data_IF_643304604276
#
_entry.id   IF_643304604276
#
_cell.length_a   1.000
_cell.length_b   1.000
_cell.length_c   1.000
_cell.angle_alpha   90.00
_cell.angle_beta   90.00
_cell.angle_gamma   90.00
#
_symmetry.space_group_name_H-M   'P 1'
#
loop_
_entity.id
_entity.type
_entity.pdbx_description
1 polymer ?
#
# COMPACT_ATOMS: atom_id res chain seq x y z
N UNK A 1 18.14 -42.64 5.28
CA UNK A 1 17.35 -41.37 5.95
C UNK A 1 17.45 -39.94 5.43
N UNK A 2 16.28 -39.88 4.96
CA UNK A 2 16.18 -38.39 4.85
C UNK A 2 16.65 -37.43 5.55
N UNK A 3 17.75 -36.84 5.31
CA UNK A 3 17.66 -35.70 6.77
C UNK A 3 16.27 -34.80 5.77
N UNK A 4 15.41 -34.66 6.81
CA UNK A 4 13.92 -33.46 6.84
C UNK A 4 15.45 -32.46 7.28
N UNK A 5 15.63 -31.82 6.41
CA UNK A 5 15.96 -30.06 6.65
C UNK A 5 14.78 -29.56 6.76
N UNK A 6 14.79 -29.47 8.72
CA UNK A 6 14.25 -28.82 9.01
C UNK A 6 14.25 -26.85 8.75
N UNK A 7 13.54 -26.53 7.84
CA UNK A 7 13.58 -25.24 7.51
C UNK A 7 12.95 -24.48 8.99
N UNK A 8 14.09 -23.76 9.37
CA UNK A 8 13.91 -22.48 10.66
C UNK A 8 12.17 -22.70 10.45
N UNK A 9 10.88 -22.88 10.89
CA UNK A 9 9.63 -21.99 11.16
C UNK A 9 9.97 -21.28 11.75
N UNK A 10 10.29 -19.82 11.37
CA UNK A 10 9.23 -18.94 11.98
C UNK A 10 8.04 -18.95 12.14
N UNK A 11 7.41 -19.51 12.87
CA UNK A 11 5.97 -19.63 13.37
C UNK A 11 4.99 -18.85 12.27
N UNK A 12 4.10 -19.47 11.69
CA UNK A 12 3.11 -18.63 10.79
C UNK A 12 1.95 -18.09 12.59
N UNK A 13 2.06 -16.90 12.96
CA UNK A 13 1.35 -16.19 13.63
C UNK A 13 -0.08 -15.87 13.26
N UNK A 14 -0.75 -16.07 14.30
CA UNK A 14 -2.29 -14.86 13.54
C UNK A 14 -2.11 -13.60 13.49
N UNK A 15 -0.64 -12.96 14.08
CA UNK A 15 -0.63 -11.28 14.00
C UNK A 15 -0.36 -11.44 13.06
N UNK A 16 1.11 -11.98 11.99
CA UNK A 16 1.44 -12.24 11.27
C UNK A 16 0.48 -12.11 9.89
N UNK A 17 -0.72 -12.90 9.95
CA UNK A 17 -1.56 -13.33 9.36
C UNK A 17 -2.21 -12.27 8.95
N UNK A 18 -2.84 -11.94 10.40
CA UNK A 18 -3.84 -10.60 9.85
C UNK A 18 -3.04 -9.18 9.43
N UNK A 19 -1.89 -9.16 10.08
CA UNK A 19 -1.15 -8.17 9.11
C UNK A 19 -1.06 -8.01 7.54
N UNK A 20 -0.58 -9.36 7.27
CA UNK A 20 0.00 -9.73 5.96
C UNK A 20 -1.45 -9.11 5.16
N UNK A 21 -3.16 -10.43 5.42
CA UNK A 21 -4.01 -9.71 5.02
C UNK A 21 -4.64 -8.45 4.76
N UNK A 22 -4.51 -7.80 6.08
CA UNK A 22 -4.56 -5.99 6.26
C UNK A 22 -3.44 -5.10 4.91
N UNK A 23 -2.60 -5.59 4.80
CA UNK A 23 -1.47 -5.05 3.43
C UNK A 23 -1.73 -5.24 2.46
N UNK A 24 -2.19 -6.50 2.27
CA UNK A 24 -2.84 -6.87 0.97
C UNK A 24 -3.88 -6.19 0.46
N UNK A 25 -4.88 -6.11 1.69
CA UNK A 25 -5.93 -5.22 0.93
C UNK A 25 -5.60 -3.69 1.13
N UNK A 26 -4.94 -3.53 1.50
CA UNK A 26 -4.32 -1.82 2.01
C UNK A 26 -3.34 -1.59 0.40
N UNK A 27 -2.60 -2.55 -0.24
CA UNK A 27 -2.00 -2.33 -1.69
C UNK A 27 -3.63 -2.15 -2.63
N UNK A 28 -4.00 -3.63 -2.41
CA UNK A 28 -5.48 -3.02 -3.39
C UNK A 28 -6.06 -1.71 -3.13
N UNK A 29 -6.43 -1.15 -2.17
CA UNK A 29 -6.96 0.23 -2.42
C UNK A 29 -6.38 0.98 -2.98
N UNK A 30 -4.91 1.05 -2.82
CA UNK A 30 -3.89 2.19 -3.57
C UNK A 30 -4.20 1.55 -5.12
N UNK A 31 -4.08 0.58 -5.00
CA UNK A 31 -4.37 -0.15 -6.71
C UNK A 31 -5.64 1.14 -7.58
N UNK A 32 -7.14 0.30 -6.55
CA UNK A 32 -8.26 0.50 -7.11
C UNK A 32 -8.31 2.16 -7.43
N UNK A 33 -8.11 2.26 -6.49
CA UNK A 33 -8.18 4.11 -6.05
C UNK A 33 -7.63 4.64 -7.10
N UNK A 34 -6.11 4.36 -7.53
CA UNK A 34 -5.14 5.09 -8.85
C UNK A 34 -5.74 4.60 -9.91
N UNK A 35 -6.32 2.94 -10.00
CA UNK A 35 -7.20 3.02 -11.59
C UNK A 35 -8.56 3.97 -11.77
N UNK A 36 -9.72 4.40 -10.44
CA UNK A 36 -10.74 5.34 -10.34
C UNK A 36 -9.97 6.50 -10.87
N UNK A 37 -9.02 6.85 -10.36
CA UNK A 37 -8.38 8.71 -10.60
C UNK A 37 -8.09 8.16 -11.62
N UNK A 38 -7.38 7.68 -12.68
CA UNK A 38 -6.89 7.05 -14.36
C UNK A 38 -8.08 7.58 -14.81
N UNK A 39 -9.55 6.85 -14.47
CA UNK A 39 -10.67 6.72 -15.36
C UNK A 39 -11.15 8.23 -15.52
N UNK A 40 -11.45 8.82 -14.12
CA UNK A 40 -11.84 10.24 -13.83
C UNK A 40 -11.11 11.32 -15.00
N UNK A 41 -9.80 11.35 -14.68
CA UNK A 41 -8.90 12.45 -15.25
C UNK A 41 -7.51 12.17 -16.07
N UNK A 42 -7.43 10.96 -16.44
CA UNK A 42 -6.42 10.54 -17.89
C UNK A 42 -4.86 11.23 -17.39
N UNK A 43 -4.80 11.53 -16.00
CA UNK A 43 -3.12 11.56 -15.38
C UNK A 43 -2.62 10.34 -15.60
N UNK A 44 -1.62 9.97 -16.10
CA UNK A 44 -0.70 9.22 -16.78
C UNK A 44 -0.18 8.24 -14.94
N UNK A 45 0.01 9.52 -14.29
CA UNK A 45 0.67 8.90 -12.56
C UNK A 45 -0.04 8.28 -12.01
N UNK A 46 -1.17 7.91 -12.09
CA UNK A 46 -2.30 7.55 -11.23
C UNK A 46 -2.22 5.55 -12.16
N UNK A 47 -2.03 5.32 -13.78
CA UNK A 47 -2.03 4.25 -14.18
C UNK A 47 -0.66 4.00 -14.12
N UNK A 48 0.65 4.82 -14.27
CA UNK A 48 1.48 3.86 -13.53
C UNK A 48 1.88 3.27 -12.70
N UNK A 49 1.27 4.05 -11.37
CA UNK A 49 1.51 3.41 -9.77
C UNK A 49 0.44 2.61 -9.63
N UNK A 50 -1.05 2.29 -10.11
CA UNK A 50 -2.00 1.48 -10.07
C UNK A 50 -1.19 0.41 -10.38
N UNK A 51 -0.37 0.05 -11.83
CA UNK A 51 0.39 -1.12 -11.87
C UNK A 51 1.68 -1.28 -11.00
N UNK A 52 2.06 -0.61 -10.46
CA UNK A 52 3.12 -0.54 -9.48
C UNK A 52 2.43 -1.33 -8.01
N UNK A 53 1.24 -0.66 -7.35
CA UNK A 53 0.86 -1.37 -6.41
C UNK A 53 0.48 -2.99 -7.01
N UNK A 54 -0.36 -2.95 -8.21
CA UNK A 54 -0.28 -4.53 -8.42
C UNK A 54 1.01 -5.71 -8.17
N UNK A 55 2.07 -4.97 -8.32
CA UNK A 55 3.51 -5.84 -7.60
C UNK A 55 3.57 -5.75 -6.13
N UNK A 56 3.41 -4.64 -5.64
CA UNK A 56 3.30 -4.58 -4.13
C UNK A 56 2.34 -5.98 -3.55
N UNK A 57 0.68 -5.57 -4.06
CA UNK A 57 -0.27 -6.94 -4.19
C UNK A 57 0.34 -8.80 -4.09
N UNK A 58 1.32 -8.62 -5.62
CA UNK A 58 1.94 -9.62 -6.07
C UNK A 58 2.91 -10.06 -5.05
N UNK A 59 3.49 -9.28 -4.32
CA UNK A 59 4.95 -9.25 -3.35
C UNK A 59 4.08 -9.93 -2.08
N UNK A 60 3.16 -9.28 -1.51
CA UNK A 60 2.32 -9.82 -0.25
C UNK A 60 1.22 -11.05 -0.38
N UNK A 61 0.59 -11.54 -1.76
CA UNK A 61 0.44 -12.81 -2.19
C UNK A 61 1.98 -13.71 -1.97
N UNK A 62 2.79 -12.93 -2.03
CA UNK A 62 3.77 -14.50 -2.15
C UNK A 62 4.19 -14.33 -0.54
N UNK A 63 3.94 -13.83 0.34
CA UNK A 63 4.24 -14.32 2.34
C UNK A 63 2.90 -14.64 2.41
N UNK A 64 1.83 -14.60 1.81
CA UNK A 64 0.54 -15.27 1.93
C UNK A 64 0.60 -16.98 1.33
N UNK A 65 1.20 -17.05 0.44
CA UNK A 65 1.16 -18.49 -0.14
C UNK A 65 2.32 -19.31 0.85
N UNK A 66 3.54 -18.55 1.16
CA UNK A 66 4.60 -18.97 1.78
C UNK A 66 4.18 -19.47 3.16
N UNK A 67 3.60 -18.80 3.88
CA UNK A 67 3.01 -18.67 5.16
C UNK A 67 1.99 -19.71 5.04
N UNK A 68 1.46 -20.16 4.32
CA UNK A 68 -0.24 -20.71 3.95
C UNK A 68 -1.41 -20.06 4.42
N UNK A 69 -1.53 -19.04 4.35
CA UNK A 69 -2.57 -18.07 4.90
C UNK A 69 -4.03 -18.19 3.98
N UNK A 70 -4.91 -18.02 4.03
CA UNK A 70 -6.19 -18.49 2.87
C UNK A 70 -6.59 -16.52 2.90
N UNK A 71 -6.41 -16.85 1.61
CA UNK A 71 -7.05 -15.21 1.45
C UNK A 71 -7.98 -15.22 0.32
N UNK A 72 -8.45 -16.64 -0.03
CA UNK A 72 -9.05 -16.47 -0.88
C UNK A 72 -10.70 -16.15 -1.56
N UNK A 73 -11.31 -15.38 -0.20
CA UNK A 73 -12.62 -14.30 0.20
C UNK A 73 -12.03 -13.18 0.12
N UNK A 74 -10.69 -13.02 -0.82
CA UNK A 74 -10.49 -11.35 -0.58
C UNK A 74 -10.79 -11.28 -2.08
N UNK A 75 -12.10 -10.33 -2.52
CA UNK A 75 -12.34 -9.49 -3.74
C UNK A 75 -11.44 -9.34 -4.54
N UNK A 76 -11.04 -9.69 -6.01
CA UNK A 76 -9.88 -9.00 -7.07
C UNK A 76 -11.13 -7.65 -7.50
N UNK A 77 -12.52 -8.00 -7.37
CA UNK A 77 -13.42 -6.89 -8.21
C UNK A 77 -12.77 -5.27 -7.38
N UNK A 78 -12.70 -4.46 -8.14
CA UNK A 78 -12.01 -2.22 -7.94
C UNK A 78 -12.97 -2.05 -7.12
N UNK A 79 -12.83 -1.81 -5.35
CA UNK A 79 -13.82 -1.18 -4.87
C UNK A 79 -14.37 -2.05 -3.81
N UNK A 80 -14.38 -3.41 -3.94
CA UNK A 80 -14.85 -4.32 -2.87
C UNK A 80 -13.89 -4.79 -2.08
N UNK A 81 -14.13 -4.99 -0.91
CA UNK A 81 -12.62 -5.17 -0.07
C UNK A 81 -13.77 -6.29 1.58
N UNK A 82 -12.94 -6.92 1.85
CA UNK A 82 -13.54 -7.43 3.56
C UNK A 82 -13.59 -6.88 4.47
N UNK A 83 -12.39 -6.07 4.40
CA UNK A 83 -12.15 -5.19 5.72
C UNK A 83 -13.30 -4.18 5.65
N UNK A 84 -14.21 -3.75 6.52
CA UNK A 84 -15.20 -2.87 6.68
C UNK A 84 -14.37 -1.10 6.62
N UNK A 85 -12.87 -1.04 7.35
CA UNK A 85 -12.10 0.04 7.55
C UNK A 85 -11.63 0.24 6.14
N UNK A 86 -11.14 -0.72 5.25
CA UNK A 86 -10.67 -0.70 3.81
C UNK A 86 -11.51 -0.34 3.13
N UNK A 87 -12.89 -0.58 3.12
CA UNK A 87 -14.03 -0.09 2.86
C UNK A 87 -14.53 1.40 2.45
N UNK A 88 -14.40 1.94 3.75
CA UNK A 88 -14.56 2.84 4.43
C UNK A 88 -13.82 3.92 3.53
N UNK A 89 -12.47 3.49 3.84
CA UNK A 89 -11.31 4.18 3.44
C UNK A 89 -11.91 4.34 1.75
N UNK A 90 -11.73 3.72 1.12
CA UNK A 90 -11.57 3.61 -0.36
C UNK A 90 -12.94 4.64 -0.68
N UNK A 91 -14.08 4.77 -0.16
CA UNK A 91 -15.52 5.47 -0.57
C UNK A 91 -15.11 6.58 -0.13
N UNK A 92 -14.13 7.27 0.97
CA UNK A 92 -13.77 8.34 1.22
C UNK A 92 -12.82 9.29 0.44
N UNK A 93 -11.84 7.99 0.17
CA UNK A 93 -10.59 8.62 -1.18
C UNK A 93 -10.94 9.03 -2.15
N UNK A 94 -12.10 8.31 -2.65
CA UNK A 94 -12.99 8.38 -3.88
C UNK A 94 -14.09 9.81 -3.96
N UNK A 95 -14.63 10.09 -2.84
CA UNK A 95 -15.05 11.28 -2.50
C UNK A 95 -14.82 12.54 -2.49
N UNK A 96 -13.20 12.30 -2.11
CA UNK A 96 -12.74 13.36 -1.76
C UNK A 96 -11.59 13.34 -3.40
N UNK A 97 -10.78 12.58 -3.78
CA UNK A 97 -10.60 13.29 -5.24
C UNK A 97 -11.45 13.03 -6.39
N UNK A 98 -13.10 13.16 -5.85
CA UNK A 98 -13.57 13.27 -7.07
C UNK A 98 -13.97 14.80 -6.96
N UNK A 99 -13.65 15.70 -5.97
CA UNK A 99 -13.53 17.35 -6.26
C UNK A 99 -12.85 17.79 -7.36
N UNK A 100 -11.66 17.52 -7.28
CA UNK A 100 -10.83 18.06 -8.60
C UNK A 100 -9.58 17.00 -8.68
N UNK A 101 -8.70 17.55 -10.08
CA UNK A 101 -7.49 16.59 -10.36
C UNK A 101 -6.96 17.14 -8.84
N UNK A 102 -6.65 18.30 -8.53
CA UNK A 102 -5.51 18.68 -7.39
C UNK A 102 -5.94 17.71 -6.07
N UNK A 103 -7.35 17.84 -5.70
CA UNK A 103 -7.56 16.25 -4.82
C UNK A 103 -7.33 15.16 -4.54
N UNK A 104 -7.53 14.73 -6.34
CA UNK A 104 -6.99 13.29 -6.51
C UNK A 104 -5.21 13.27 -6.01
N UNK A 105 -4.66 13.81 -6.50
CA UNK A 105 -3.42 14.07 -6.57
C UNK A 105 -2.70 14.15 -4.99
N UNK A 106 -3.67 14.69 -4.11
CA UNK A 106 -3.40 15.04 -2.79
C UNK A 106 -3.97 13.17 -2.27
N UNK A 107 -5.01 12.86 -2.27
CA UNK A 107 -5.51 11.58 -2.24
C UNK A 107 -4.20 11.02 -2.46
N UNK A 108 -3.60 10.81 -3.70
CA UNK A 108 -2.32 10.31 -4.07
C UNK A 108 -1.35 10.08 -2.82
N UNK A 109 -1.06 11.57 -2.56
CA UNK A 109 -0.13 11.53 -1.85
C UNK A 109 -0.37 11.22 -0.42
N UNK A 110 -1.89 11.01 0.13
CA UNK A 110 -2.17 10.60 1.24
C UNK A 110 -2.26 9.02 1.15
N UNK A 111 -2.45 8.25 0.68
CA UNK A 111 -2.54 6.92 0.44
C UNK A 111 -1.06 6.42 1.15
N UNK A 112 -0.10 7.26 -0.04
CA UNK A 112 1.19 6.80 0.45
C UNK A 112 1.90 7.37 1.54
N UNK A 113 1.78 8.05 2.22
CA UNK A 113 1.85 8.61 3.73
C UNK A 113 1.36 7.56 4.72
N UNK A 114 0.08 7.10 4.47
CA UNK A 114 -0.30 5.54 5.20
C UNK A 114 0.28 4.73 5.54
N UNK A 115 0.34 4.05 3.57
CA UNK A 115 1.36 2.91 3.37
C UNK A 115 2.80 3.28 4.27
N UNK A 116 3.40 4.08 4.05
CA UNK A 116 4.82 3.95 4.81
C UNK A 116 4.46 4.22 5.64
N UNK A 117 3.66 4.44 6.75
CA UNK A 117 3.53 5.04 8.11
C UNK A 117 3.00 3.47 8.79
N UNK A 118 1.95 2.19 8.24
CA UNK A 118 1.61 0.96 8.52
C UNK A 118 3.01 0.56 8.12
N UNK A 119 3.55 0.46 7.02
CA UNK A 119 4.59 -0.49 6.85
C UNK A 119 6.06 -0.24 7.90
N UNK A 120 6.23 0.95 8.40
CA UNK A 120 7.02 1.28 9.63
C UNK A 120 6.84 0.54 10.96
N UNK A 121 5.06 0.87 11.19
CA UNK A 121 4.60 -0.38 11.93
C UNK A 121 4.80 -1.64 12.33
N UNK A 122 4.55 -2.43 11.02
CA UNK A 122 4.53 -3.45 10.86
C UNK A 122 5.89 -4.06 10.64
N UNK A 123 7.22 -3.27 10.08
CA UNK A 123 8.70 -3.53 10.15
C UNK A 123 9.16 -3.09 12.02
N UNK A 124 8.10 -2.49 13.17
CA UNK A 124 8.89 -2.55 14.19
C UNK A 124 8.29 -3.70 14.58
N UNK A 125 7.54 -5.14 14.15
CA UNK A 125 7.44 -6.23 14.90
C UNK A 125 8.07 -7.18 14.74
N UNK A 126 9.16 -7.11 13.76
CA UNK A 126 10.24 -7.78 13.71
C UNK A 126 9.80 -9.39 13.69
N UNK A 127 9.26 -9.87 12.36
CA UNK A 127 8.26 -10.77 12.24
C UNK A 127 9.84 -12.09 11.71
N UNK A 128 10.36 -11.58 10.49
CA UNK A 128 10.96 -12.49 9.67
C UNK A 128 12.23 -12.25 8.78
N UNK A 129 13.25 -12.15 8.56
CA UNK A 129 13.98 -11.39 7.83
C UNK A 129 13.74 -11.68 6.06
N UNK A 130 13.03 -12.82 5.44
CA UNK A 130 12.29 -12.40 4.59
C UNK A 130 10.80 -11.44 4.53
N UNK A 131 10.09 -11.53 5.45
CA UNK A 131 8.64 -10.80 5.55
C UNK A 131 9.14 -8.79 5.61
N UNK A 132 10.34 -9.07 6.47
CA UNK A 132 11.29 -7.42 6.66
C UNK A 132 11.57 -6.91 5.12
N UNK A 133 12.04 -8.05 4.43
CA UNK A 133 12.90 -7.44 3.03
C UNK A 133 12.01 -7.01 1.84
N UNK A 134 10.61 -7.92 1.76
CA UNK A 134 9.60 -7.48 1.40
C UNK A 134 8.93 -6.08 1.66
N UNK A 135 8.54 -5.63 2.88
CA UNK A 135 8.02 -4.52 3.64
C UNK A 135 9.10 -3.61 3.14
N UNK A 136 10.38 -3.92 3.45
CA UNK A 136 11.33 -2.64 2.48
C UNK A 136 11.27 -2.29 1.47
N UNK A 137 10.83 -3.34 0.36
CA UNK A 137 11.11 -2.74 -1.29
C UNK A 137 9.57 -2.20 -1.43
N UNK A 138 8.32 -2.58 -0.53
CA UNK A 138 7.00 -1.66 -0.36
C UNK A 138 7.26 -0.05 0.08
N UNK A 139 7.25 -0.19 1.26
CA UNK A 139 8.10 1.37 1.72
C UNK A 139 8.71 2.37 0.55
N UNK A 140 9.85 1.25 0.11
CA UNK A 140 10.97 2.22 -0.76
C UNK A 140 10.01 2.32 -2.20
N UNK A 141 8.97 1.57 -2.56
CA UNK A 141 7.89 2.08 -3.67
C UNK A 141 7.41 3.08 -3.39
N UNK A 142 6.50 3.20 -2.25
CA UNK A 142 5.52 3.61 -1.38
C UNK A 142 6.50 5.36 -1.38
N UNK A 143 7.13 5.49 -1.02
CA UNK A 143 8.41 6.67 -1.13
C UNK A 143 8.85 7.18 -2.57
N UNK A 144 8.86 6.18 -3.40
CA UNK A 144 8.81 7.02 -4.98
C UNK A 144 7.08 7.51 -5.38
N UNK A 145 6.39 6.76 -4.99
CA UNK A 145 5.38 7.35 -5.49
C UNK A 145 4.86 8.18 -4.57
N UNK A 146 5.24 8.79 -3.38
CA UNK A 146 4.67 9.68 -2.91
C UNK A 146 5.56 10.71 -3.48
N UNK A 147 7.12 11.01 -3.48
CA UNK A 147 7.48 11.91 -4.74
C UNK A 147 6.96 12.08 -5.96
N UNK A 148 6.42 11.28 -6.74
CA UNK A 148 5.62 11.32 -7.50
C UNK A 148 4.21 12.24 -7.58
N UNK A 149 3.73 12.01 -6.63
CA UNK A 149 2.33 12.75 -6.45
C UNK A 149 2.72 14.09 -5.66
N UNK A 150 3.65 14.26 -5.22
CA UNK A 150 4.32 15.79 -4.62
C UNK A 150 4.91 16.60 -5.83
N UNK A 151 5.66 15.82 -6.79
CA UNK A 151 6.49 16.22 -8.29
C UNK A 151 4.75 17.01 -9.31
N UNK A 152 3.71 16.37 -9.30
CA UNK A 152 2.42 16.52 -9.63
C UNK A 152 1.72 17.85 -8.89
N UNK A 153 1.41 17.95 -7.66
CA UNK A 153 1.27 18.98 -6.13
C UNK A 153 2.12 20.30 -6.90
N UNK A 154 3.39 20.18 -7.14
CA UNK A 154 4.50 21.09 -7.51
C UNK A 154 4.07 21.90 -8.88
N UNK A 155 3.23 21.41 -9.78
CA UNK A 155 2.88 21.83 -11.54
C UNK A 155 1.75 22.60 -10.96
N UNK A 156 1.04 22.22 -10.14
CA UNK A 156 -0.03 22.79 -9.47
C UNK A 156 0.27 24.25 -8.59
N UNK A 157 1.36 24.18 -8.09
CA UNK A 157 1.74 25.28 -6.86
C UNK A 157 1.00 24.64 -5.75
N UNK A 158 0.86 23.40 -5.66
CA UNK A 158 0.41 22.97 -4.32
C UNK A 158 0.84 22.37 -3.18
N UNK A 159 0.77 22.13 -2.69
CA UNK A 159 1.95 21.31 -1.47
C UNK A 159 0.91 20.19 -0.46
N UNK A 160 1.66 19.46 -0.60
CA UNK A 160 1.03 18.19 0.82
C UNK A 160 1.91 18.53 2.34
N UNK A 161 0.94 18.30 3.21
CA UNK A 161 1.26 18.53 4.59
C UNK A 161 0.93 16.95 4.90
N UNK A 162 2.15 16.04 5.46
CA UNK A 162 2.07 14.42 5.75
C UNK A 162 0.47 14.46 7.03
N UNK A 163 -0.04 13.60 7.21
CA UNK A 163 -1.37 13.50 7.67
C UNK A 163 -0.66 12.25 9.34
N UNK A 164 0.15 11.18 8.48
CA UNK A 164 0.22 9.77 9.19
C UNK A 164 2.14 10.08 9.35
N UNK A 165 2.70 10.58 8.84
CA UNK A 165 4.44 10.62 8.81
C UNK A 165 4.72 11.51 9.49
N UNK A 166 5.57 11.58 10.10
CA UNK A 166 6.00 12.96 10.75
C UNK A 166 7.06 13.89 9.67
N UNK A 167 6.46 15.42 9.85
CA UNK A 167 6.79 16.15 9.04
C UNK A 167 8.41 15.90 8.57
N UNK A 168 9.19 15.71 9.73
CA UNK A 168 10.71 15.65 9.68
C UNK A 168 11.30 14.52 8.84
N UNK A 169 10.19 13.39 8.78
CA UNK A 169 10.30 11.96 8.00
C UNK A 169 9.77 12.18 6.50
N UNK A 170 8.69 13.02 6.11
CA UNK A 170 8.38 13.18 5.18
C UNK A 170 9.09 14.14 4.29
N UNK A 171 10.05 15.47 4.92
CA UNK A 171 10.68 15.97 4.35
C UNK A 171 12.31 15.27 4.09
N UNK A 172 12.65 14.31 4.47
CA UNK A 172 13.65 13.37 4.51
C UNK A 172 13.46 12.66 2.85
N UNK A 173 12.32 12.36 2.69
CA UNK A 173 11.88 11.64 1.57
C UNK A 173 11.39 12.29 0.10
N UNK A 174 10.97 13.66 0.51
CA UNK A 174 10.37 14.45 -1.05
C UNK A 174 11.75 15.18 -1.56
#
# INVERSE_FOLDING_TARGET
MVLLVSISSFAATPELENDLLYLYQEEKVARDVYAELYDMYGLRTFDNISNSEQNHMDAVEYLLNEYGFDYSDISDERGVYQLPELQDLYDTLIEKASGSIIDAIEVGATIEDLDIFDLDEMLSKNYDDEVDRVLNNLKKGSENHMRAFIRQLNKYNEMYTPQYISKEYFESII
#
